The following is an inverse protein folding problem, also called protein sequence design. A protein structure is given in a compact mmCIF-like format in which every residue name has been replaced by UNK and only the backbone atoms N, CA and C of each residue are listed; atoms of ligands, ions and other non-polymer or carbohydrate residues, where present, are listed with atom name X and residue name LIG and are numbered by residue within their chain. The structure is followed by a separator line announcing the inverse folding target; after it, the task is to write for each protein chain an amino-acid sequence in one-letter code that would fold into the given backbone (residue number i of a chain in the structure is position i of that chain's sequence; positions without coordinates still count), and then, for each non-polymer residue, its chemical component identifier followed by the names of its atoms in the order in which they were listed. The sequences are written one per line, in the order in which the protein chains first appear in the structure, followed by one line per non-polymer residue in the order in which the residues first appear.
data_IF_828739636286
#
_entry.id   IF_828739636286
#
_cell.length_a   1.000
_cell.length_b   1.000
_cell.length_c   1.000
_cell.angle_alpha   90.00
_cell.angle_beta   90.00
_cell.angle_gamma   90.00
#
_symmetry.space_group_name_H-M   'P 1'
#
loop_
_entity.id
_entity.type
_entity.pdbx_description
1 polymer ?
#
# COMPACT_ATOMS: atom_id res chain seq x y z
N UNK A 1 -32.44 -27.88 13.26
CA UNK A 1 -31.32 -28.84 12.87
C UNK A 1 -31.23 -28.94 11.75
N UNK A 2 -30.19 -28.64 11.46
CA UNK A 2 -29.34 -28.18 9.76
C UNK A 2 -28.51 -28.68 9.61
N UNK A 3 -29.08 -29.93 9.24
CA UNK A 3 -27.51 -31.62 8.57
C UNK A 3 -26.37 -30.48 8.02
N UNK A 4 -25.17 -30.52 8.95
CA UNK A 4 -24.02 -30.26 8.07
C UNK A 4 -23.61 -31.50 7.21
N UNK A 5 -23.67 -31.19 5.48
CA UNK A 5 -23.51 -30.93 4.46
C UNK A 5 -21.54 -31.97 4.83
N UNK A 6 -21.53 -33.31 5.08
CA UNK A 6 -20.47 -33.90 4.54
C UNK A 6 -19.99 -33.72 3.12
N UNK A 7 -19.12 -32.94 3.23
CA UNK A 7 -18.61 -32.83 2.05
C UNK A 7 -17.38 -34.54 1.73
N UNK A 8 -18.06 -35.07 1.02
CA UNK A 8 -16.81 -36.39 0.90
C UNK A 8 -15.63 -35.67 0.14
N UNK A 9 -14.63 -36.51 0.99
CA UNK A 9 -13.21 -36.41 0.82
C UNK A 9 -12.89 -36.89 -0.70
N UNK A 10 -12.55 -36.33 -1.52
CA UNK A 10 -12.07 -36.72 -3.20
C UNK A 10 -11.31 -37.80 -3.33
N UNK A 11 -11.64 -38.60 -4.36
CA UNK A 11 -11.21 -39.52 -4.13
C UNK A 11 -9.32 -39.68 -5.05
N UNK A 12 -8.66 -40.65 -4.54
CA UNK A 12 -7.66 -40.58 -5.26
C UNK A 12 -7.06 -40.33 -6.80
N UNK A 13 -8.07 -40.89 -7.67
CA UNK A 13 -8.20 -40.91 -8.91
C UNK A 13 -8.40 -39.53 -9.14
N UNK A 14 -9.40 -38.76 -8.70
CA UNK A 14 -9.49 -37.19 -9.19
C UNK A 14 -8.55 -36.22 -8.30
N UNK A 15 -7.67 -36.74 -7.35
CA UNK A 15 -6.42 -35.53 -7.00
C UNK A 15 -5.53 -35.91 -8.25
N UNK A 16 -5.16 -37.24 -8.79
CA UNK A 16 -4.38 -37.52 -9.83
C UNK A 16 -4.50 -36.52 -11.00
N UNK A 17 -5.77 -37.14 -11.46
CA UNK A 17 -6.30 -36.00 -12.45
C UNK A 17 -6.34 -34.53 -12.58
N UNK A 18 -6.24 -34.07 -11.22
CA UNK A 18 -6.09 -32.99 -11.04
C UNK A 18 -4.64 -31.88 -11.22
N UNK A 19 -4.44 -32.78 -10.88
CA UNK A 19 -2.32 -32.68 -10.48
C UNK A 19 -2.14 -33.27 -11.97
N UNK A 20 -2.54 -33.35 -12.87
CA UNK A 20 -2.23 -33.61 -14.45
C UNK A 20 -2.77 -32.50 -15.05
N UNK A 21 -3.59 -31.87 -14.58
CA UNK A 21 -4.57 -30.91 -15.85
C UNK A 21 -3.11 -29.58 -14.51
N UNK A 22 -2.83 -29.84 -13.62
CA UNK A 22 -2.67 -28.37 -13.16
C UNK A 22 -0.80 -28.44 -14.01
N UNK A 23 -0.83 -29.69 -14.14
CA UNK A 23 0.97 -29.55 -15.04
C UNK A 23 0.66 -29.43 -16.54
N UNK A 24 -0.05 -29.77 -17.08
CA UNK A 24 -0.36 -29.64 -18.55
C UNK A 24 -0.84 -28.11 -18.67
N UNK A 25 -1.14 -27.20 -17.68
CA UNK A 25 -1.59 -25.54 -17.57
C UNK A 25 -0.01 -25.47 -16.94
N UNK A 26 0.52 -25.80 -16.22
CA UNK A 26 1.81 -25.03 -16.00
C UNK A 26 2.68 -25.02 -17.09
N UNK A 27 2.74 -26.19 -17.99
CA UNK A 27 3.24 -26.75 -19.21
C UNK A 27 3.11 -25.16 -20.06
N UNK A 28 1.68 -25.57 -20.33
CA UNK A 28 1.27 -24.29 -21.58
C UNK A 28 1.71 -22.83 -21.44
N UNK A 29 1.21 -22.23 -20.12
CA UNK A 29 1.97 -21.04 -19.51
C UNK A 29 3.02 -20.94 -20.09
N UNK A 30 4.10 -21.99 -19.43
CA UNK A 30 5.35 -21.23 -19.43
C UNK A 30 6.03 -21.16 -20.46
N UNK A 31 5.42 -22.04 -21.46
CA UNK A 31 5.29 -22.12 -23.42
C UNK A 31 5.29 -20.67 -23.86
N UNK A 32 4.14 -20.66 -23.55
CA UNK A 32 3.30 -19.00 -24.07
C UNK A 32 4.55 -17.92 -23.34
N UNK A 33 4.44 -17.87 -22.27
CA UNK A 33 5.33 -16.46 -21.56
C UNK A 33 6.83 -16.58 -22.25
N UNK A 34 7.73 -17.93 -22.29
CA UNK A 34 8.57 -18.03 -22.72
C UNK A 34 8.74 -17.64 -24.95
N UNK A 35 7.64 -18.23 -25.26
CA UNK A 35 7.22 -17.48 -26.78
C UNK A 35 7.30 -15.72 -26.74
N UNK A 36 6.47 -15.57 -26.17
CA UNK A 36 6.18 -13.87 -25.31
C UNK A 36 7.53 -13.07 -25.62
N UNK A 37 8.39 -13.85 -24.95
CA UNK A 37 9.77 -12.62 -25.04
C UNK A 37 10.29 -12.74 -26.38
N UNK A 38 9.64 -13.20 -26.85
CA UNK A 38 10.67 -12.78 -28.42
C UNK A 38 9.42 -12.03 -29.80
N UNK A 39 7.91 -12.07 -29.14
CA UNK A 39 7.61 -11.00 -29.59
C UNK A 39 7.86 -9.43 -29.58
N UNK A 40 7.54 -9.28 -30.90
CA UNK A 40 7.63 -7.90 -31.48
C UNK A 40 7.31 -6.70 -30.61
N UNK A 41 6.07 -6.66 -29.84
CA UNK A 41 5.16 -6.30 -29.07
C UNK A 41 5.81 -5.99 -27.49
N UNK A 42 6.40 -4.79 -27.32
CA UNK A 42 6.76 -4.51 -26.38
C UNK A 42 6.08 -4.94 -24.89
N UNK A 43 4.95 -4.60 -25.07
CA UNK A 43 4.21 -4.39 -24.02
C UNK A 43 4.76 -6.22 -23.28
N UNK A 44 3.58 -6.64 -24.52
CA UNK A 44 3.80 -8.17 -24.22
C UNK A 44 5.33 -8.93 -23.95
N UNK A 45 6.44 -8.30 -24.75
CA UNK A 45 7.65 -8.89 -24.36
C UNK A 45 8.36 -8.66 -22.68
N UNK A 46 7.83 -7.51 -22.19
CA UNK A 46 8.41 -6.76 -21.10
C UNK A 46 7.09 -7.14 -19.98
N UNK A 47 5.92 -7.86 -19.96
CA UNK A 47 4.73 -8.79 -19.18
C UNK A 47 5.35 -10.42 -19.09
N UNK A 48 5.84 -10.83 -19.94
CA UNK A 48 6.26 -12.10 -20.29
C UNK A 48 7.57 -12.42 -19.31
N UNK A 49 8.71 -11.42 -19.39
CA UNK A 49 9.76 -11.32 -19.14
C UNK A 49 9.57 -11.58 -17.75
N UNK A 50 8.96 -10.08 -17.13
CA UNK A 50 8.70 -10.15 -15.95
C UNK A 50 7.90 -11.57 -15.28
N UNK A 51 6.87 -11.99 -15.83
CA UNK A 51 6.72 -13.20 -15.06
C UNK A 51 7.22 -14.54 -14.89
N UNK A 52 8.44 -14.57 -15.86
CA UNK A 52 9.76 -15.37 -15.74
C UNK A 52 10.51 -14.95 -14.77
N UNK A 53 10.75 -13.83 -15.00
CA UNK A 53 11.56 -13.52 -13.56
C UNK A 53 11.08 -13.28 -12.23
N UNK A 54 9.75 -13.49 -12.07
CA UNK A 54 9.04 -13.76 -11.26
C UNK A 54 8.98 -14.95 -10.59
N UNK A 55 8.69 -16.07 -11.71
CA UNK A 55 8.88 -17.52 -11.77
C UNK A 55 10.46 -18.28 -10.89
N UNK A 56 11.35 -17.25 -11.54
CA UNK A 56 12.57 -18.07 -10.74
C UNK A 56 12.93 -17.43 -9.26
N UNK A 57 12.57 -16.50 -9.04
CA UNK A 57 12.68 -15.85 -7.23
C UNK A 57 11.81 -16.85 -6.88
N UNK A 58 10.31 -17.41 -7.43
CA UNK A 58 9.46 -18.27 -6.48
C UNK A 58 10.24 -19.66 -6.55
N UNK A 59 10.79 -20.34 -7.24
CA UNK A 59 11.80 -21.32 -7.28
C UNK A 59 12.81 -21.05 -6.30
N UNK A 60 13.15 -20.35 -5.87
CA UNK A 60 14.59 -19.83 -5.15
C UNK A 60 13.92 -19.66 -3.80
N UNK A 61 13.45 -19.29 -3.62
CA UNK A 61 12.46 -18.58 -2.44
C UNK A 61 11.90 -20.07 -1.44
N UNK A 62 10.83 -21.37 -2.63
CA UNK A 62 11.36 -22.38 -2.99
C UNK A 62 11.94 -23.33 -2.08
N UNK A 63 13.09 -23.72 -2.97
CA UNK A 63 14.62 -24.30 -2.68
C UNK A 63 15.28 -23.91 -1.47
N UNK A 64 15.17 -22.74 -1.46
CA UNK A 64 15.66 -21.76 0.19
C UNK A 64 15.14 -22.23 1.35
N UNK A 65 13.55 -22.73 0.81
CA UNK A 65 12.65 -23.14 2.18
C UNK A 65 12.66 -24.82 2.90
N UNK A 66 13.15 -25.61 0.91
CA UNK A 66 13.48 -26.63 1.45
C UNK A 66 14.57 -26.64 2.51
N UNK A 67 15.84 -26.18 1.58
CA UNK A 67 17.21 -26.19 2.58
C UNK A 67 16.81 -25.92 4.05
N UNK A 68 15.89 -25.08 4.70
CA UNK A 68 15.64 -24.41 6.07
C UNK A 68 14.88 -25.04 6.95
N UNK A 69 14.13 -26.33 5.92
CA UNK A 69 13.12 -27.08 6.51
C UNK A 69 14.16 -28.63 6.89
N UNK A 70 14.47 -28.94 5.85
CA UNK A 70 16.02 -30.24 6.20
C UNK A 70 17.02 -29.62 7.69
N UNK A 71 17.43 -28.63 7.50
CA UNK A 71 18.10 -27.86 8.58
C UNK A 71 17.19 -28.30 9.59
N UNK A 72 16.20 -27.80 10.04
CA UNK A 72 15.02 -27.92 10.89
C UNK A 72 15.01 -29.21 11.05
N UNK A 73 14.96 -30.22 10.73
CA UNK A 73 14.68 -31.33 10.98
C UNK A 73 15.83 -32.06 11.89
N UNK A 74 17.20 -31.87 11.05
CA UNK A 74 18.34 -32.08 11.62
C UNK A 74 18.54 -32.37 12.93
N UNK A 75 17.85 -30.53 12.96
CA UNK A 75 18.52 -30.11 14.20
C UNK A 75 17.54 -30.35 15.41
N UNK A 76 16.26 -30.96 15.06
CA UNK A 76 15.32 -31.30 15.76
C UNK A 76 16.01 -32.93 15.86
N UNK A 77 16.38 -33.81 15.35
CA UNK A 77 17.27 -34.99 15.94
C UNK A 77 18.30 -34.65 16.28
N UNK A 78 18.76 -33.78 16.25
CA UNK A 78 20.41 -34.05 16.93
C UNK A 78 19.93 -33.39 18.69
N UNK A 79 18.39 -32.99 18.82
CA UNK A 79 18.20 -32.24 20.08
C UNK A 79 18.84 -30.39 20.17
N UNK A 80 19.15 -30.28 19.15
CA UNK A 80 19.80 -28.63 19.32
C UNK A 80 18.48 -27.56 19.13
N UNK A 81 18.08 -27.67 20.15
CA UNK A 81 17.22 -26.15 20.38
C UNK A 81 17.62 -25.02 19.79
N UNK A 82 18.81 -24.67 20.02
CA UNK A 82 19.16 -22.82 19.02
C UNK A 82 19.19 -22.97 18.12
N UNK A 83 19.88 -24.41 17.03
CA UNK A 83 19.24 -24.49 15.93
C UNK A 83 17.95 -24.42 15.52
N UNK A 84 17.09 -24.98 16.30
CA UNK A 84 16.04 -25.62 15.91
C UNK A 84 14.88 -23.95 15.73
N UNK A 85 15.03 -23.14 17.05
CA UNK A 85 14.71 -21.83 16.93
C UNK A 85 15.21 -20.97 15.86
N UNK A 86 16.67 -20.89 15.50
CA UNK A 86 16.96 -20.17 14.41
C UNK A 86 16.46 -20.98 13.03
N UNK A 87 16.33 -22.02 12.77
CA UNK A 87 15.51 -22.75 11.82
C UNK A 87 14.51 -21.96 11.68
N UNK A 88 13.27 -22.23 12.79
CA UNK A 88 12.07 -21.56 12.61
C UNK A 88 11.88 -20.44 12.73
N UNK A 89 12.61 -19.46 12.65
CA UNK A 89 12.83 -18.10 12.59
C UNK A 89 13.11 -17.47 11.35
N UNK A 90 14.14 -18.56 10.83
CA UNK A 90 14.31 -18.34 9.41
C UNK A 90 13.48 -18.79 8.24
N UNK A 91 12.86 -19.86 8.99
CA UNK A 91 11.30 -20.55 7.84
C UNK A 91 9.95 -19.40 8.05
N UNK A 92 9.93 -18.75 9.29
CA UNK A 92 8.90 -17.52 9.03
C UNK A 92 9.37 -16.38 8.08
N UNK A 93 10.33 -15.74 8.24
CA UNK A 93 11.12 -14.91 7.17
C UNK A 93 11.16 -15.14 5.82
N UNK A 94 11.10 -16.54 5.43
CA UNK A 94 11.25 -17.20 4.05
C UNK A 94 9.20 -17.36 3.81
N UNK A 95 8.81 -17.64 4.45
CA UNK A 95 7.01 -17.98 4.71
C UNK A 95 6.17 -16.51 4.28
N UNK A 96 7.06 -15.38 4.78
CA UNK A 96 6.26 -14.56 4.46
C UNK A 96 7.03 -13.50 3.17
N UNK A 97 8.26 -13.55 2.70
CA UNK A 97 8.73 -13.80 1.07
C UNK A 97 8.05 -14.35 0.28
N UNK A 98 7.69 -15.49 0.48
CA UNK A 98 7.55 -16.94 -0.46
C UNK A 98 5.62 -16.12 -0.84
N UNK A 99 5.03 -15.56 0.35
CA UNK A 99 4.04 -15.35 0.35
C UNK A 99 3.48 -13.91 -0.20
N UNK A 100 4.44 -13.42 -0.26
CA UNK A 100 4.42 -11.66 -1.44
C UNK A 100 4.81 -12.02 -2.73
N UNK A 101 5.48 -13.37 -2.65
CA UNK A 101 5.63 -13.79 -4.43
C UNK A 101 4.29 -13.92 -4.99
N UNK A 102 3.66 -15.07 -3.86
CA UNK A 102 2.54 -15.71 -4.76
C UNK A 102 1.85 -14.83 -4.53
N UNK A 103 1.33 -13.20 -4.01
CA UNK A 103 0.42 -12.32 -4.27
C UNK A 103 0.64 -11.83 -5.85
N UNK A 104 1.74 -11.36 -5.90
CA UNK A 104 2.01 -10.82 -7.36
C UNK A 104 1.30 -11.62 -8.19
N UNK A 105 1.35 -12.96 -8.67
CA UNK A 105 0.88 -13.50 -9.28
C UNK A 105 -0.37 -13.59 -9.26
N UNK A 106 -1.38 -13.66 -8.19
CA UNK A 106 -2.89 -13.38 -8.08
C UNK A 106 -3.34 -12.22 -8.66
N UNK A 107 -2.48 -10.93 -7.81
CA UNK A 107 -3.04 -9.50 -8.39
C UNK A 107 -2.55 -8.69 -9.09
N UNK A 108 -1.76 -9.68 -9.99
CA UNK A 108 -1.07 -8.82 -11.05
C UNK A 108 0.41 -7.64 -10.14
N UNK A 109 1.27 -8.16 -10.78
CA UNK A 109 2.78 -6.71 -10.45
C UNK A 109 2.59 -5.31 -11.04
N UNK A 110 2.76 -4.69 -9.71
CA UNK A 110 2.84 -3.18 -9.88
C UNK A 110 4.32 -3.08 -11.16
N UNK A 111 4.16 -2.22 -12.24
CA UNK A 111 4.80 -1.38 -12.85
C UNK A 111 6.29 -1.23 -12.02
N UNK A 112 6.75 -1.10 -11.01
CA UNK A 112 7.96 -0.85 -10.44
C UNK A 112 8.37 -2.51 -10.28
N UNK A 113 7.67 -3.17 -10.00
CA UNK A 113 8.46 -4.48 -9.49
C UNK A 113 8.01 -5.52 -10.90
N UNK A 114 7.71 -5.43 -12.14
CA UNK A 114 7.15 -5.70 -13.55
C UNK A 114 9.23 -5.03 -13.92
N UNK A 115 9.04 -4.44 -13.67
CA UNK A 115 10.57 -3.72 -14.30
C UNK A 115 11.74 -4.38 -13.11
N UNK A 116 11.75 -4.66 -12.33
CA UNK A 116 12.60 -5.26 -11.25
C UNK A 116 12.46 -6.85 -11.09
N UNK A 117 11.74 -7.43 -11.52
CA UNK A 117 11.42 -9.30 -12.15
C UNK A 117 11.93 -9.16 -13.39
N UNK A 118 11.33 -8.65 -14.52
CA UNK A 118 12.38 -8.04 -15.79
C UNK A 118 13.85 -8.18 -15.96
N UNK A 119 14.16 -7.12 -14.78
CA UNK A 119 15.67 -7.31 -15.04
C UNK A 119 16.70 -8.37 -14.22
N UNK A 120 15.66 -9.42 -13.42
CA UNK A 120 15.91 -11.01 -13.35
C UNK A 120 15.93 -11.76 -14.25
N UNK A 121 15.04 -11.66 -14.99
CA UNK A 121 14.91 -12.50 -16.29
C UNK A 121 16.09 -12.33 -17.14
N UNK A 122 16.35 -10.89 -17.29
CA UNK A 122 17.59 -11.03 -18.13
C UNK A 122 18.96 -11.13 -17.41
N UNK A 123 18.81 -10.84 -16.50
CA UNK A 123 20.33 -11.20 -15.82
C UNK A 123 20.40 -12.92 -15.66
N UNK A 124 19.04 -13.37 -15.86
CA UNK A 124 19.33 -14.84 -15.36
C UNK A 124 18.52 -15.87 -16.43
N UNK A 125 18.59 -15.60 -17.64
CA UNK A 125 17.35 -15.74 -18.95
C UNK A 125 17.72 -17.25 -18.74
N UNK A 126 16.73 -18.45 -18.44
CA UNK A 126 16.62 -19.88 -19.04
C UNK A 126 15.62 -20.34 -19.90
N UNK A 127 16.74 -21.40 -20.48
CA UNK A 127 16.15 -22.25 -21.35
C UNK A 127 14.68 -22.73 -21.52
N UNK A 128 13.87 -22.83 -22.26
CA UNK A 128 12.22 -23.56 -22.03
C UNK A 128 12.74 -24.79 -21.61
N UNK A 129 13.80 -25.55 -22.17
CA UNK A 129 13.87 -27.44 -21.31
C UNK A 129 14.15 -26.98 -19.88
N UNK A 130 15.02 -26.04 -19.60
CA UNK A 130 15.12 -25.59 -17.84
C UNK A 130 13.95 -25.43 -16.93
N UNK A 131 13.44 -24.52 -17.47
CA UNK A 131 11.83 -24.15 -17.49
C UNK A 131 11.25 -25.70 -16.72
N UNK A 132 11.05 -25.83 -18.07
CA UNK A 132 9.54 -27.21 -17.56
C UNK A 132 10.71 -28.67 -16.89
N UNK A 133 11.75 -28.33 -16.64
CA UNK A 133 12.37 -29.43 -16.24
C UNK A 133 12.00 -29.26 -14.25
N UNK A 134 11.74 -28.11 -14.35
CA UNK A 134 12.02 -28.14 -12.40
C UNK A 134 10.19 -28.21 -11.87
N UNK A 135 10.02 -29.49 -12.06
CA UNK A 135 8.58 -29.35 -12.23
C UNK A 135 7.93 -29.24 -10.35
N UNK A 136 9.01 -30.00 -9.59
CA UNK A 136 8.85 -30.44 -8.26
C UNK A 136 9.14 -28.51 -7.45
N UNK A 137 9.49 -27.51 -8.37
CA UNK A 137 9.54 -26.56 -7.39
C UNK A 137 8.53 -25.21 -7.66
N UNK A 138 7.57 -25.88 -8.38
CA UNK A 138 6.18 -25.06 -9.37
C UNK A 138 4.77 -25.68 -8.62
N UNK A 139 4.67 -24.42 -8.04
CA UNK A 139 3.00 -24.86 -7.44
C UNK A 139 2.04 -24.64 -8.11
N UNK A 140 1.23 -25.05 -7.88
CA UNK A 140 -0.54 -25.09 -8.76
C UNK A 140 -0.88 -23.46 -8.58
N UNK A 141 -0.83 -23.01 -7.09
CA UNK A 141 -1.39 -21.72 -7.29
C UNK A 141 -0.60 -20.66 -8.05
N UNK A 142 0.79 -20.76 -8.20
CA UNK A 142 1.86 -19.91 -8.94
C UNK A 142 1.23 -19.62 -10.61
N UNK A 143 0.24 -20.33 -10.83
CA UNK A 143 0.01 -20.33 -12.41
C UNK A 143 -1.42 -20.40 -12.92
N UNK A 144 -1.82 -19.22 -12.21
CA UNK A 144 -3.15 -18.56 -11.95
C UNK A 144 -3.25 -17.62 -13.36
N UNK A 145 -3.61 -17.67 -14.02
CA UNK A 145 -4.11 -16.46 -15.05
C UNK A 145 -5.18 -14.94 -14.17
N UNK A 146 -4.22 -14.24 -14.24
CA UNK A 146 -5.38 -12.99 -13.05
C UNK A 146 -6.55 -12.27 -14.23
N UNK A 147 -6.82 -12.86 -14.83
CA UNK A 147 -7.60 -12.50 -16.52
C UNK A 147 -8.64 -13.23 -16.04
N UNK A 148 -8.30 -14.65 -15.32
CA UNK A 148 -9.65 -15.86 -15.28
C UNK A 148 -9.79 -15.51 -13.59
N UNK A 149 -9.54 -14.53 -12.60
CA UNK A 149 -9.89 -14.64 -11.43
C UNK A 149 -11.32 -14.40 -11.22
N UNK A 150 -12.06 -13.23 -11.90
CA UNK A 150 -13.20 -12.71 -12.04
C UNK A 150 -14.22 -13.76 -11.78
N UNK A 151 -14.53 -14.92 -12.25
CA UNK A 151 -14.78 -16.03 -12.20
C UNK A 151 -14.87 -16.99 -10.79
N UNK A 152 -13.65 -17.29 -10.20
CA UNK A 152 -13.33 -17.95 -8.86
C UNK A 152 -13.66 -17.54 -7.84
N UNK A 153 -14.37 -16.20 -7.88
CA UNK A 153 -14.73 -15.73 -6.24
C UNK A 153 -15.74 -15.67 -6.00
N UNK A 154 -16.65 -16.30 -6.67
CA UNK A 154 -18.23 -16.64 -6.34
C UNK A 154 -18.28 -18.29 -5.92
N UNK A 155 -16.89 -19.13 -5.95
CA UNK A 155 -16.86 -20.59 -5.31
C UNK A 155 -16.03 -20.76 -4.40
N UNK A 156 -16.21 -20.37 -3.43
CA UNK A 156 -14.96 -20.83 -2.31
C UNK A 156 -15.99 -20.33 -0.69
N UNK A 157 -16.90 -20.58 -0.73
CA UNK A 157 -17.15 -21.55 0.78
C UNK A 157 -16.91 -22.71 1.31
N UNK A 158 -15.90 -22.61 2.42
CA UNK A 158 -15.57 -23.91 2.84
C UNK A 158 -14.70 -24.59 2.56
N UNK A 159 -13.75 -25.27 3.17
CA UNK A 159 -13.09 -26.61 2.93
C UNK A 159 -11.60 -26.31 2.06
N UNK A 160 -10.59 -25.29 2.39
CA UNK A 160 -9.42 -25.36 2.23
C UNK A 160 -8.46 -24.95 3.01
N UNK A 161 -9.06 -25.12 4.73
CA UNK A 161 -8.23 -24.11 5.91
C UNK A 161 -7.79 -25.76 6.63
N UNK A 162 -7.99 -26.35 6.28
CA UNK A 162 -7.83 -28.32 7.24
C UNK A 162 -6.46 -28.23 7.10
N UNK A 163 -5.43 -28.04 6.14
CA UNK A 163 -3.97 -28.22 5.81
C UNK A 163 -3.16 -27.16 6.26
N UNK A 164 -4.02 -25.77 6.81
CA UNK A 164 -2.79 -24.78 7.17
C UNK A 164 -3.08 -24.43 8.37
N UNK A 165 -3.97 -25.18 9.11
CA UNK A 165 -4.16 -24.46 10.25
C UNK A 165 -3.03 -24.47 11.43
N UNK A 166 -1.92 -25.13 11.80
CA UNK A 166 -1.12 -25.11 12.82
C UNK A 166 0.19 -24.41 12.58
N UNK A 167 -0.11 -23.15 11.58
CA UNK A 167 1.12 -22.30 11.17
C UNK A 167 0.87 -20.62 11.31
N UNK A 168 0.05 -20.21 12.49
CA UNK A 168 -0.28 -18.51 13.22
C UNK A 168 0.07 -18.58 14.14
N UNK A 169 1.63 -18.01 14.50
CA UNK A 169 1.48 -17.62 15.74
C UNK A 169 1.76 -16.03 15.26
N UNK A 170 1.74 -14.97 16.18
CA UNK A 170 1.74 -13.70 15.38
C UNK A 170 3.17 -13.37 15.37
N UNK A 171 3.57 -12.29 14.63
CA UNK A 171 4.50 -10.50 14.53
C UNK A 171 5.48 -10.65 15.60
N UNK A 172 6.91 -10.59 15.16
CA UNK A 172 7.33 -9.23 14.10
C UNK A 172 8.34 -9.68 13.33
N UNK A 173 8.44 -8.84 11.91
CA UNK A 173 9.63 -9.25 11.49
C UNK A 173 11.23 -8.51 11.40
N UNK A 174 11.91 -8.51 11.09
CA UNK A 174 13.71 -8.11 11.31
C UNK A 174 14.00 -7.31 10.24
N UNK A 175 14.38 -6.20 9.89
CA UNK A 175 14.57 -5.15 9.12
C UNK A 175 16.36 -5.77 8.37
N UNK A 176 16.71 -5.65 7.54
CA UNK A 176 17.81 -5.68 6.58
C UNK A 176 17.88 -4.80 5.44
N UNK A 177 19.27 -3.68 5.96
CA UNK A 177 19.92 -2.78 5.04
C UNK A 177 20.64 -3.34 3.53
N UNK A 178 20.53 -2.52 2.49
CA UNK A 178 21.82 -2.42 1.42
C UNK A 178 21.51 -1.08 0.73
N UNK A 179 22.62 -0.43 0.94
CA UNK A 179 22.78 1.03 0.50
C UNK A 179 23.49 0.86 -1.57
N UNK A 180 23.11 1.69 -2.00
CA UNK A 180 24.23 2.64 -3.21
C UNK A 180 23.75 2.14 -4.49
N UNK A 181 24.36 3.05 -5.80
CA UNK A 181 24.63 4.21 -5.69
C UNK A 181 23.79 5.00 -6.96
N UNK A 182 23.72 6.75 -7.46
CA UNK A 182 23.49 7.00 -8.47
C UNK A 182 24.29 6.55 -9.39
N UNK A 183 23.87 6.93 -11.00
CA UNK A 183 24.33 7.16 -11.95
C UNK A 183 23.43 7.21 -12.97
N UNK A 184 23.89 8.53 -13.87
CA UNK A 184 22.81 8.85 -14.80
C UNK A 184 22.98 7.91 -16.52
N UNK A 185 22.07 8.57 -17.06
CA UNK A 185 21.88 9.16 -18.52
C UNK A 185 20.45 8.04 -19.00
N UNK A 186 19.91 9.21 -20.01
CA UNK A 186 18.62 9.08 -20.88
C UNK A 186 18.83 8.93 -22.23
N UNK A 187 18.40 8.09 -22.88
CA UNK A 187 18.01 8.99 -23.84
C UNK A 187 16.26 8.68 -24.67
N UNK A 188 15.84 9.89 -25.38
CA UNK A 188 15.20 10.12 -26.62
C UNK A 188 13.80 8.90 -26.54
N UNK A 189 12.47 9.73 -26.30
CA UNK A 189 11.10 9.33 -26.32
C UNK A 189 10.90 9.42 -27.81
N UNK A 190 10.49 8.53 -29.10
CA UNK A 190 9.99 8.64 -29.97
C UNK A 190 8.56 8.74 -29.77
N UNK A 191 7.55 9.45 -30.68
CA UNK A 191 6.51 9.48 -30.49
C UNK A 191 5.47 7.86 -30.77
N UNK A 192 4.94 7.92 -29.75
CA UNK A 192 3.54 7.20 -29.62
C UNK A 192 2.37 7.41 -29.61
N UNK A 193 1.79 7.48 -31.14
CA UNK A 193 0.34 7.70 -31.13
C UNK A 193 -0.59 6.93 -30.59
N UNK A 194 -0.99 7.59 -29.53
CA UNK A 194 -2.25 7.43 -28.39
C UNK A 194 -3.46 7.20 -29.38
N UNK A 195 -4.16 6.29 -30.28
CA UNK A 195 -5.44 5.90 -30.27
C UNK A 195 -6.19 5.67 -28.69
N UNK A 196 -7.12 6.77 -29.06
CA UNK A 196 -8.03 6.82 -28.03
C UNK A 196 -9.02 5.68 -27.60
N UNK A 197 -8.72 5.09 -26.35
CA UNK A 197 -9.59 3.91 -25.82
C UNK A 197 -10.36 4.46 -24.77
N UNK A 198 -11.60 4.71 -25.51
CA UNK A 198 -12.83 4.79 -24.52
C UNK A 198 -12.99 3.66 -23.58
N UNK A 199 -12.03 3.26 -22.42
CA UNK A 199 -12.64 2.71 -21.06
C UNK A 199 -11.80 3.59 -20.36
N UNK A 200 -12.36 4.34 -19.13
CA UNK A 200 -11.84 4.65 -18.21
C UNK A 200 -12.68 4.42 -16.86
N UNK A 201 -13.58 3.46 -16.57
CA UNK A 201 -14.69 3.47 -15.82
C UNK A 201 -14.31 2.58 -14.76
N UNK A 202 -13.95 1.22 -14.62
CA UNK A 202 -13.88 0.30 -13.76
C UNK A 202 -13.19 0.45 -12.22
N UNK A 203 -12.02 1.04 -12.25
CA UNK A 203 -11.74 1.01 -11.07
C UNK A 203 -12.45 2.59 -9.99
N UNK A 204 -13.06 2.47 -10.05
CA UNK A 204 -14.39 3.38 -9.71
C UNK A 204 -14.80 3.13 -8.22
N UNK A 205 -15.46 1.44 -8.07
CA UNK A 205 -15.66 1.28 -7.00
C UNK A 205 -15.05 1.83 -5.24
N UNK A 206 -14.18 2.74 -5.39
CA UNK A 206 -12.98 2.72 -4.40
C UNK A 206 -13.76 4.53 -3.32
N UNK A 207 -14.04 4.93 -4.43
CA UNK A 207 -14.23 6.69 -4.44
C UNK A 207 -15.92 6.70 -3.57
N UNK A 208 -15.86 7.30 -2.00
CA UNK A 208 -17.31 8.22 -1.77
C UNK A 208 -17.56 9.10 -2.61
N UNK A 209 -18.77 9.11 -2.50
CA UNK A 209 -19.62 10.44 -3.75
C UNK A 209 -18.67 11.69 -3.18
N UNK A 210 -18.65 12.13 -2.12
CA UNK A 210 -17.60 13.23 -1.87
C UNK A 210 -16.38 13.29 -2.44
N UNK A 211 -15.40 12.43 -2.74
CA UNK A 211 -14.14 12.14 -3.40
C UNK A 211 -14.64 12.36 -4.74
N UNK A 212 -15.72 11.64 -5.38
CA UNK A 212 -15.95 11.73 -6.77
C UNK A 212 -15.90 13.73 -7.29
N UNK A 213 -16.93 14.27 -5.87
CA UNK A 213 -17.17 15.52 -6.57
C UNK A 213 -15.99 15.91 -6.63
N UNK A 214 -15.25 15.99 -5.72
CA UNK A 214 -13.80 16.70 -5.36
C UNK A 214 -13.00 16.62 -6.64
N UNK A 215 -13.05 15.09 -6.90
CA UNK A 215 -12.33 14.51 -8.11
C UNK A 215 -12.28 15.77 -9.56
N UNK A 216 -14.22 15.43 -9.95
CA UNK A 216 -14.70 16.13 -10.55
C UNK A 216 -14.05 17.28 -10.87
N UNK A 217 -14.29 18.50 -9.71
CA UNK A 217 -13.88 19.52 -9.58
C UNK A 217 -12.79 20.15 -9.88
N UNK A 218 -12.01 19.52 -9.48
CA UNK A 218 -10.57 19.68 -9.77
C UNK A 218 -10.19 19.38 -11.14
N UNK A 219 -10.08 18.43 -11.68
CA UNK A 219 -10.40 17.90 -13.05
C UNK A 219 -10.31 18.93 -14.01
N UNK A 220 -12.04 19.33 -13.70
CA UNK A 220 -12.69 20.75 -14.39
C UNK A 220 -11.69 21.62 -14.56
N UNK A 221 -11.13 22.40 -13.39
CA UNK A 221 -10.24 23.38 -12.97
C UNK A 221 -8.81 23.07 -13.90
N UNK A 222 -8.65 22.10 -13.80
CA UNK A 222 -7.13 21.73 -14.67
C UNK A 222 -7.21 21.77 -15.96
N UNK A 223 -8.71 21.21 -16.41
CA UNK A 223 -8.96 21.57 -18.00
C UNK A 223 -8.90 22.82 -18.21
N UNK A 224 -9.65 23.87 -17.72
CA UNK A 224 -9.86 25.40 -17.91
C UNK A 224 -8.41 25.63 -17.75
N UNK A 225 -8.02 25.68 -16.77
CA UNK A 225 -6.52 26.04 -16.69
C UNK A 225 -5.11 25.89 -18.24
N UNK A 226 -5.22 24.70 -18.27
CA UNK A 226 -4.08 24.18 -19.58
C UNK A 226 -4.67 24.33 -20.09
N UNK A 227 -5.83 24.41 -20.66
CA UNK A 227 -6.42 24.95 -22.11
C UNK A 227 -6.20 26.49 -21.96
N UNK A 228 -6.36 27.70 -21.32
CA UNK A 228 -5.89 28.52 -21.26
C UNK A 228 -4.60 29.37 -21.37
N UNK A 229 -3.67 27.46 -20.88
CA UNK A 229 -2.04 28.08 -21.27
C UNK A 229 -1.94 27.20 -22.28
N UNK A 230 -2.76 27.07 -23.56
CA UNK A 230 -2.37 26.42 -25.02
C UNK A 230 -1.66 24.83 -24.58
N UNK A 231 -2.09 24.25 -23.62
CA UNK A 231 -1.21 23.03 -23.38
C UNK A 231 -2.22 21.89 -24.23
N UNK A 232 -1.43 20.94 -25.21
CA UNK A 232 -2.19 19.98 -26.16
C UNK A 232 -2.78 18.84 -24.84
N UNK A 233 -4.04 18.55 -25.74
CA UNK A 233 -4.60 17.54 -24.65
C UNK A 233 -4.23 16.28 -24.38
N UNK A 234 -3.12 15.89 -24.39
CA UNK A 234 -2.84 14.89 -24.48
C UNK A 234 -1.48 15.15 -22.78
N UNK A 235 -1.01 16.14 -23.23
CA UNK A 235 -0.47 16.76 -21.63
C UNK A 235 -1.19 16.53 -21.14
N UNK A 236 -2.53 17.12 -20.81
CA UNK A 236 -3.57 17.15 -19.86
C UNK A 236 -3.89 16.36 -19.16
N UNK A 237 -4.31 15.00 -20.06
CA UNK A 237 -4.80 13.54 -19.79
C UNK A 237 -3.81 13.33 -19.16
N UNK A 238 -2.36 13.11 -19.63
CA UNK A 238 -1.16 12.71 -18.90
C UNK A 238 -1.03 13.59 -17.35
N UNK A 239 -0.84 14.35 -17.71
CA UNK A 239 -1.11 15.16 -16.04
C UNK A 239 -2.32 14.74 -15.21
N UNK A 240 -3.21 14.68 -15.86
CA UNK A 240 -4.26 14.33 -14.47
C UNK A 240 -4.31 12.93 -14.55
N UNK A 241 -3.86 12.48 -15.63
CA UNK A 241 -3.87 10.58 -14.74
C UNK A 241 -2.94 10.51 -13.97
N UNK A 242 -1.61 11.12 -13.47
CA UNK A 242 -0.78 11.28 -12.56
C UNK A 242 -1.16 11.33 -11.84
N UNK A 243 -1.83 12.96 -11.70
CA UNK A 243 -2.31 13.47 -10.26
C UNK A 243 -3.82 12.01 -9.94
N UNK A 244 -4.55 11.93 -10.63
CA UNK A 244 -5.36 10.92 -10.26
C UNK A 244 -4.77 9.55 -9.49
N UNK A 245 -3.67 9.15 -9.88
CA UNK A 245 -3.20 8.45 -9.18
C UNK A 245 -2.91 8.48 -7.98
N UNK A 246 -2.56 9.64 -7.54
CA UNK A 246 -2.30 10.38 -6.26
C UNK A 246 -3.25 10.66 -5.28
N UNK A 247 -4.17 11.31 -6.20
CA UNK A 247 -5.75 11.87 -5.59
C UNK A 247 -6.48 10.10 -4.59
N UNK A 248 -6.40 9.19 -5.72
CA UNK A 248 -6.96 7.84 -5.05
C UNK A 248 -6.43 6.96 -4.25
N UNK A 249 -5.09 7.31 -4.05
CA UNK A 249 -4.24 7.02 -2.93
C UNK A 249 -4.84 7.30 -1.40
N UNK A 250 -4.68 9.03 -1.67
CA UNK A 250 -5.16 9.36 -0.07
C UNK A 250 -6.50 9.61 0.01
N UNK A 251 -6.99 9.54 -1.24
CA UNK A 251 -8.75 8.86 -0.69
C UNK A 251 -8.87 7.67 0.16
N UNK A 252 -7.95 6.61 -0.44
CA UNK A 252 -8.07 5.42 0.61
C UNK A 252 -7.54 5.58 2.05
N UNK A 253 -6.68 6.86 1.95
CA UNK A 253 -5.72 7.19 3.82
C UNK A 253 -6.77 7.63 4.26
N UNK A 254 -7.86 8.47 3.74
CA UNK A 254 -8.97 9.52 4.05
C UNK A 254 -10.08 8.50 4.74
N UNK A 255 -10.22 7.61 3.71
CA UNK A 255 -11.33 6.73 4.16
C UNK A 255 -11.10 5.43 5.25
N UNK A 256 -9.24 4.67 5.49
CA UNK A 256 -9.25 3.81 6.36
C UNK A 256 -9.03 4.68 8.14
N UNK A 257 -9.09 6.40 7.92
CA UNK A 257 -8.80 7.45 9.03
C UNK A 257 -10.76 7.63 9.54
N UNK A 258 -11.52 7.20 8.68
CA UNK A 258 -12.60 7.62 8.30
C UNK A 258 -13.42 6.11 9.46
N UNK A 259 -13.00 4.72 8.44
CA UNK A 259 -13.60 3.83 9.19
C UNK A 259 -13.30 3.73 11.12
N UNK A 260 -12.33 3.63 10.83
CA UNK A 260 -10.92 4.01 12.28
C UNK A 260 -11.94 4.74 13.39
N UNK A 261 -12.34 6.23 13.03
CA UNK A 261 -13.04 6.83 13.60
C UNK A 261 -14.33 6.72 13.85
N UNK A 262 -15.16 6.04 12.74
CA UNK A 262 -16.45 5.09 12.82
C UNK A 262 -16.49 3.99 13.74
N UNK A 263 -15.19 3.47 14.08
CA UNK A 263 -14.93 2.08 14.74
C UNK A 263 -15.21 2.75 16.90
N UNK A 264 -14.28 4.11 16.28
CA UNK A 264 -14.42 4.75 17.94
C UNK A 264 -15.52 4.91 18.13
N UNK A 265 -16.28 5.39 17.56
CA UNK A 265 -17.53 6.10 17.61
C UNK A 265 -18.35 5.30 18.55
N UNK A 266 -18.61 3.79 17.46
CA UNK A 266 -19.47 2.42 17.87
C UNK A 266 -18.84 2.28 19.19
N UNK A 267 -17.71 2.26 19.55
CA UNK A 267 -16.97 1.73 20.47
C UNK A 267 -17.20 2.64 21.97
N UNK A 268 -17.16 3.91 21.76
CA UNK A 268 -17.40 4.57 22.56
C UNK A 268 -19.56 4.73 23.18
N UNK A 269 -19.93 4.69 22.20
CA UNK A 269 -21.40 4.88 22.39
C UNK A 269 -22.26 3.52 23.26
N UNK A 270 -21.13 2.08 22.72
CA UNK A 270 -21.69 1.17 23.34
C UNK A 270 -21.03 0.94 24.49
N UNK A 271 -19.85 1.92 24.96
CA UNK A 271 -19.70 1.49 26.06
C UNK A 271 -20.67 2.81 27.49
N UNK A 272 -21.13 3.94 26.88
CA UNK A 272 -21.61 4.70 27.56
C UNK A 272 -23.34 3.88 27.70
N UNK A 273 -23.70 2.59 27.52
CA UNK A 273 -24.65 1.99 27.87
C UNK A 273 -24.19 0.67 28.93
N UNK A 274 -22.84 1.09 29.06
CA UNK A 274 -22.30 0.10 30.44
C UNK A 274 -22.99 0.68 32.00
N UNK A 275 -23.46 0.23 32.71
CA UNK A 275 -24.16 0.87 34.16
C UNK A 275 -22.46 1.49 34.81
N UNK A 276 -22.61 2.47 35.32
CA UNK A 276 -21.81 3.48 36.12
C UNK A 276 -21.41 2.27 37.12
N UNK A 277 -20.26 1.78 36.76
CA UNK A 277 -19.54 1.10 38.30
C UNK A 277 -18.41 0.15 37.70
N UNK A 278 -18.45 -0.15 36.33
CA UNK A 278 -17.22 -0.79 35.47
C UNK A 278 -16.68 -0.08 34.91
N UNK A 279 -15.07 0.78 35.19
CA UNK A 279 -14.46 1.28 34.05
C UNK A 279 -14.76 1.17 32.71
N UNK A 280 -15.05 2.14 31.77
CA UNK A 280 -15.24 2.12 30.59
C UNK A 280 -13.67 1.31 29.60
N UNK A 281 -13.78 0.57 28.74
CA UNK A 281 -12.95 -0.04 28.32
C UNK A 281 -12.36 1.41 27.41
N UNK A 282 -11.72 2.18 28.15
CA UNK A 282 -10.92 2.74 27.18
C UNK A 282 -9.92 2.47 26.34
N UNK A 283 -10.17 2.78 25.34
CA UNK A 283 -9.25 2.30 24.47
C UNK A 283 -7.40 2.78 24.64
N UNK A 284 -6.78 2.06 25.00
CA UNK A 284 -5.58 2.73 25.56
C UNK A 284 -4.84 3.20 23.81
N UNK A 285 -4.51 4.40 24.08
CA UNK A 285 -3.23 4.34 23.00
C UNK A 285 -1.79 4.09 22.93
N UNK A 286 -1.40 2.96 21.99
CA UNK A 286 0.01 2.34 22.19
C UNK A 286 1.20 3.26 22.29
N UNK A 287 1.46 3.37 23.36
CA UNK A 287 3.07 4.52 23.63
C UNK A 287 3.94 4.33 22.36
N UNK A 288 3.88 3.00 21.52
CA UNK A 288 5.24 2.62 21.28
C UNK A 288 5.38 3.69 19.62
N UNK A 289 4.37 4.33 19.21
CA UNK A 289 3.96 5.27 18.74
C UNK A 289 4.55 6.57 18.54
N UNK A 290 4.18 6.78 19.70
CA UNK A 290 5.31 7.87 19.82
C UNK A 290 6.28 7.73 20.81
N UNK A 291 6.93 6.64 21.52
CA UNK A 291 8.04 7.22 22.19
C UNK A 291 8.93 6.12 21.96
N UNK A 292 8.97 5.88 20.34
CA UNK A 292 10.19 5.69 19.47
C UNK A 292 11.38 7.17 19.63
N UNK A 293 12.63 6.44 19.66
CA UNK A 293 13.80 7.27 19.70
C UNK A 293 13.98 7.88 18.71
N UNK A 294 12.93 7.89 18.17
CA UNK A 294 12.84 9.05 16.48
C UNK A 294 12.25 9.61 16.22
N UNK A 295 10.96 9.52 17.17
CA UNK A 295 9.50 9.78 17.43
C UNK A 295 8.76 9.13 16.18
N UNK A 296 7.24 8.84 16.34
CA UNK A 296 6.43 8.48 15.37
C UNK A 296 6.87 9.55 13.86
N UNK A 297 6.52 8.53 12.70
CA UNK A 297 6.31 9.62 11.39
C UNK A 297 4.91 9.40 11.27
N UNK A 298 4.00 10.11 10.94
CA UNK A 298 2.79 9.89 10.45
C UNK A 298 2.11 10.76 8.98
N UNK A 299 1.78 9.81 7.77
CA UNK A 299 1.86 10.64 6.59
C UNK A 299 0.46 11.18 6.35
N UNK A 300 0.34 12.75 6.50
CA UNK A 300 -0.84 13.64 6.49
C UNK A 300 -1.62 13.72 5.03
N UNK A 301 -2.54 13.71 4.80
CA UNK A 301 -3.39 13.75 3.54
C UNK A 301 -4.52 14.27 3.85
N UNK A 302 -5.10 15.36 2.72
CA UNK A 302 -6.82 15.10 2.64
C UNK A 302 -7.07 15.71 1.30
N UNK A 303 -8.00 15.07 0.73
CA UNK A 303 -8.75 15.21 -0.70
C UNK A 303 -9.32 16.47 -0.61
N UNK A 304 -10.12 17.13 0.15
CA UNK A 304 -10.66 18.13 0.42
C UNK A 304 -9.75 19.33 -0.49
N UNK A 305 -8.17 18.83 0.09
CA UNK A 305 -7.30 20.21 -0.27
C UNK A 305 -7.32 20.27 -2.15
N UNK A 306 -7.36 19.74 -2.69
CA UNK A 306 -7.60 19.52 -4.16
C UNK A 306 -9.10 19.93 -4.77
N UNK A 307 -9.77 20.73 -3.70
CA UNK A 307 -11.00 21.36 -4.80
C UNK A 307 -10.52 23.12 -3.95
N UNK A 308 -9.76 22.92 -2.81
CA UNK A 308 -9.37 24.32 -2.17
C UNK A 308 -8.26 25.13 -3.24
N UNK A 309 -7.35 24.32 -3.66
CA UNK A 309 -6.23 25.03 -4.52
C UNK A 309 -6.77 25.27 -5.93
N UNK A 310 -6.34 26.84 -6.36
CA UNK A 310 -6.97 27.04 -7.83
C UNK A 310 -5.55 28.08 -8.04
N UNK A 311 -5.32 27.81 -9.44
CA UNK A 311 -4.25 28.01 -10.29
C UNK A 311 -3.10 28.57 -9.65
N UNK A 312 -2.23 27.50 -9.04
CA UNK A 312 -1.15 27.09 -8.62
C UNK A 312 -0.12 26.64 -9.76
N UNK A 313 0.96 27.17 -10.24
CA UNK A 313 2.17 26.65 -11.07
C UNK A 313 2.42 25.17 -10.24
N UNK A 314 2.37 24.73 -9.17
CA UNK A 314 2.66 23.80 -8.30
C UNK A 314 1.84 22.71 -8.51
N UNK A 315 0.66 22.79 -9.62
CA UNK A 315 -0.26 22.07 -9.67
C UNK A 315 0.22 21.58 -11.30
N UNK A 316 1.11 22.18 -11.97
CA UNK A 316 1.96 21.37 -13.07
C UNK A 316 3.41 20.72 -12.73
N UNK A 317 3.48 20.73 -11.46
CA UNK A 317 4.44 19.09 -11.01
C UNK A 317 3.72 18.14 -10.95
N UNK A 318 4.20 16.85 -11.89
CA UNK A 318 3.65 15.71 -11.74
C UNK A 318 4.09 14.91 -10.22
N UNK A 319 4.86 15.72 -9.53
CA UNK A 319 4.92 15.41 -8.21
C UNK A 319 4.31 15.43 -6.71
N UNK A 320 3.49 17.03 -7.35
CA UNK A 320 2.80 17.67 -6.33
C UNK A 320 1.87 16.83 -5.86
N UNK A 321 1.51 16.80 -4.09
CA UNK A 321 0.55 16.52 -3.72
C UNK A 321 0.06 17.26 -2.54
N UNK A 322 -0.98 17.13 -2.26
CA UNK A 322 -1.71 18.40 -0.85
C UNK A 322 -1.79 17.33 -0.20
N UNK A 323 -0.55 17.57 1.00
CA UNK A 323 -0.58 16.53 1.93
C UNK A 323 0.95 16.80 2.52
N UNK A 324 1.35 15.91 3.66
CA UNK A 324 2.44 16.32 4.18
C UNK A 324 3.14 14.76 5.32
N UNK A 325 3.83 15.27 5.73
CA UNK A 325 4.23 14.49 7.16
C UNK A 325 4.21 15.21 8.64
N UNK A 326 3.88 14.19 9.44
CA UNK A 326 3.83 14.99 10.82
C UNK A 326 4.76 13.94 11.45
N UNK A 327 5.38 14.33 12.40
CA UNK A 327 6.37 13.66 13.42
C UNK A 327 5.93 13.99 14.65
N UNK A 328 5.56 12.94 15.57
CA UNK A 328 5.84 13.70 17.28
C UNK A 328 6.26 12.46 17.72
N UNK A 329 7.29 13.38 18.88
CA UNK A 329 8.73 12.50 19.07
C UNK A 329 8.49 13.24 20.66
N UNK A 330 8.87 12.38 21.38
CA UNK A 330 9.53 12.86 23.29
C UNK A 330 10.82 12.80 23.67
N UNK A 331 11.32 13.96 24.13
CA UNK A 331 12.69 14.29 24.32
C UNK A 331 12.12 14.45 25.66
N UNK A 332 12.80 13.82 26.73
CA UNK A 332 13.00 14.56 28.56
C UNK A 332 11.89 14.40 29.27
N UNK A 333 11.14 13.69 28.40
CA UNK A 333 9.41 13.67 29.34
C UNK A 333 8.43 14.77 28.51
N UNK A 334 9.02 15.63 27.48
CA UNK A 334 7.73 16.26 27.04
C UNK A 334 7.91 15.72 25.46
N UNK A 335 6.20 15.72 24.53
CA UNK A 335 6.19 15.50 23.65
C UNK A 335 6.17 16.67 22.67
N UNK A 336 6.45 16.83 21.10
CA UNK A 336 6.76 17.88 20.29
C UNK A 336 6.08 17.15 18.81
N UNK A 337 5.52 18.46 18.26
CA UNK A 337 5.22 17.78 16.66
C UNK A 337 6.03 18.72 15.96
N UNK A 338 6.23 18.03 15.12
CA UNK A 338 6.60 18.95 13.90
C UNK A 338 6.07 18.41 12.88
N UNK A 339 5.40 19.03 11.81
CA UNK A 339 4.31 19.23 10.34
C UNK A 339 5.14 20.13 8.85
N UNK A 340 5.23 18.73 8.24
CA UNK A 340 5.94 19.37 7.16
C UNK A 340 4.34 19.05 5.59
N UNK A 341 4.54 20.71 5.29
CA UNK A 341 3.53 20.33 3.99
C UNK A 341 4.00 20.89 2.63
N UNK A 342 5.02 20.33 2.25
CA UNK A 342 6.47 20.33 1.32
C UNK A 342 7.37 21.42 1.20
N UNK A 343 7.07 22.23 1.44
CA UNK A 343 7.91 23.61 1.82
C UNK A 343 7.52 24.58 2.77
N UNK A 344 6.76 23.71 3.37
CA UNK A 344 6.62 25.08 4.71
C UNK A 344 6.48 23.90 5.58
N UNK A 345 7.16 23.73 6.85
CA UNK A 345 7.34 23.15 8.37
C UNK A 345 6.61 24.20 9.48
N UNK A 346 6.05 23.58 10.35
CA UNK A 346 5.34 23.71 11.26
C UNK A 346 5.68 23.07 12.63
N UNK A 347 6.23 23.71 13.93
CA UNK A 347 6.64 23.07 15.10
C UNK A 347 5.63 23.56 16.10
N UNK A 348 5.14 22.62 16.91
CA UNK A 348 4.05 22.45 18.34
C UNK A 348 5.01 21.87 19.22
N UNK A 349 5.10 23.22 20.01
CA UNK A 349 6.15 23.23 21.71
C UNK A 349 5.37 22.60 22.74
N UNK A 350 5.59 21.55 23.32
CA UNK A 350 5.17 20.80 24.80
C UNK A 350 3.24 20.74 24.36
N UNK A 351 3.50 19.17 23.89
CA UNK A 351 2.34 18.49 23.88
C UNK A 351 1.59 17.46 24.88
N UNK A 352 0.82 17.30 25.56
CA UNK A 352 0.43 16.10 26.05
C UNK A 352 -0.25 15.44 25.20
N UNK A 353 0.60 13.92 25.09
CA UNK A 353 -0.09 13.18 24.34
C UNK A 353 -1.07 12.27 26.03
N UNK A 354 -2.31 12.39 24.64
CA UNK A 354 -3.54 11.37 25.93
C UNK A 354 -3.18 9.99 26.06
N UNK A 355 -3.41 9.51 27.14
CA UNK A 355 -3.24 8.13 27.37
C UNK A 355 -4.32 7.33 26.97
N UNK A 356 -5.79 7.85 26.15
CA UNK A 356 -6.51 6.89 25.53
C UNK A 356 -7.37 7.53 24.35
N UNK A 357 -7.79 7.15 23.25
CA UNK A 357 -8.23 7.60 22.31
C UNK A 357 -9.62 8.12 22.62
N UNK A 358 -10.07 9.23 21.82
CA UNK A 358 -11.09 10.40 21.91
C UNK A 358 -11.65 10.85 21.07
N UNK A 359 -13.08 11.51 21.27
CA UNK A 359 -13.65 11.76 20.09
C UNK A 359 -13.56 13.41 19.91
N UNK A 360 -12.85 14.11 21.35
CA UNK A 360 -12.64 15.44 21.44
C UNK A 360 -11.13 15.75 20.61
N UNK A 361 -11.40 16.73 20.19
CA UNK A 361 -9.89 17.26 19.99
C UNK A 361 -9.25 18.03 20.93
N UNK A 362 -8.11 17.56 20.97
CA UNK A 362 -7.17 18.64 21.74
C UNK A 362 -5.77 19.94 20.91
N UNK A 363 -6.22 20.97 20.85
CA UNK A 363 -6.32 22.21 20.29
C UNK A 363 -4.70 22.48 20.95
N UNK A 364 -3.56 23.23 20.06
CA UNK A 364 -2.29 23.65 20.06
C UNK A 364 -2.24 24.94 19.47
N UNK A 365 -0.82 25.19 19.38
CA UNK A 365 -0.30 26.47 18.68
C UNK A 365 0.64 25.92 17.96
N UNK A 366 0.86 25.91 16.67
CA UNK A 366 1.46 25.72 15.41
C UNK A 366 2.47 26.96 15.17
N UNK A 367 3.79 27.08 15.19
CA UNK A 367 4.82 28.26 14.66
C UNK A 367 5.22 27.40 13.06
N UNK A 368 4.68 28.53 12.22
CA UNK A 368 5.57 28.30 11.18
C UNK A 368 7.04 28.95 11.87
N UNK A 369 7.96 27.49 11.28
CA UNK A 369 9.35 27.85 10.97
C UNK A 369 10.17 29.02 10.11
N UNK A 370 9.42 29.17 8.98
CA UNK A 370 10.05 29.82 7.64
C UNK A 370 9.42 31.48 8.33
N UNK A 371 8.31 31.75 8.90
CA UNK A 371 7.69 33.14 8.89
C UNK A 371 7.72 33.23 10.73
N UNK A 372 7.61 32.16 11.41
CA UNK A 372 7.89 32.61 12.99
C UNK A 372 5.94 33.20 13.40
N UNK A 373 5.11 32.94 12.72
CA UNK A 373 3.46 33.17 12.59
C UNK A 373 2.67 32.09 12.97
N UNK A 374 2.19 32.33 14.00
CA UNK A 374 1.19 30.99 14.90
C UNK A 374 0.30 30.91 13.65
N UNK A 375 -0.60 29.54 14.52
CA UNK A 375 -1.44 29.17 13.62
C UNK A 375 -2.46 27.95 14.97
N UNK A 376 -3.35 27.91 14.84
CA UNK A 376 -4.68 27.50 15.63
C UNK A 376 -4.29 26.00 14.97
N UNK A 377 -4.30 24.70 15.63
CA UNK A 377 -3.66 22.91 15.27
C UNK A 377 -4.81 22.24 16.16
N UNK A 378 -5.89 21.64 15.60
CA UNK A 378 -6.80 20.53 16.44
C UNK A 378 -5.85 18.99 15.74
N UNK A 379 -5.75 18.45 17.18
CA UNK A 379 -5.34 16.66 16.92
C UNK A 379 -6.86 16.24 17.53
N UNK A 380 -7.48 14.92 16.99
CA UNK A 380 -8.09 13.97 17.63
C UNK A 380 -6.86 12.48 17.13
N UNK A 381 -6.74 12.58 18.83
CA UNK A 381 -6.70 10.83 18.49
C UNK A 381 -7.24 9.38 18.36
N UNK A 382 -7.66 9.02 17.28
CA UNK A 382 -8.28 8.15 17.03
C UNK A 382 -7.56 6.40 17.51
N UNK A 383 -6.65 6.07 17.54
CA UNK A 383 -5.82 4.64 18.21
C UNK A 383 -5.46 3.75 16.34
N UNK A 384 -4.77 2.91 17.11
CA UNK A 384 -4.27 2.01 16.16
C UNK A 384 -3.80 2.82 15.09
N UNK A 385 -2.61 4.04 15.47
CA UNK A 385 -1.84 4.02 14.86
C UNK A 385 -2.77 5.99 13.55
N UNK A 386 -3.93 6.11 13.91
CA UNK A 386 -4.98 7.07 13.32
C UNK A 386 -4.74 7.94 14.15
N UNK A 387 -5.32 9.47 13.34
CA UNK A 387 -5.53 10.95 13.81
C UNK A 387 -5.96 11.06 12.46
N UNK A 388 -6.84 12.32 12.97
CA UNK A 388 -7.79 13.45 12.56
C UNK A 388 -6.63 14.64 13.03
N UNK A 389 -5.96 15.81 12.20
CA UNK A 389 -5.42 17.24 12.02
C UNK A 389 -6.31 18.02 11.47
N UNK A 390 -6.92 19.09 12.15
CA UNK A 390 -7.55 19.95 11.51
C UNK A 390 -6.44 21.33 11.79
N UNK A 391 -6.39 21.71 10.02
CA UNK A 391 -5.58 23.21 9.87
C UNK A 391 -5.85 23.87 9.36
N UNK A 392 -5.60 25.42 9.51
CA UNK A 392 -6.11 26.09 8.79
C UNK A 392 -5.22 25.57 7.15
N UNK A 393 -5.96 26.18 5.70
CA UNK A 393 -5.85 25.77 4.49
C UNK A 393 -4.53 27.50 4.12
N UNK A 394 -4.44 28.42 4.92
CA UNK A 394 -4.02 29.36 3.98
C UNK A 394 -2.36 29.31 4.62
N UNK A 395 -2.17 28.88 5.60
CA UNK A 395 -0.40 28.82 5.73
C UNK A 395 0.28 27.77 4.77
N UNK A 396 -0.59 26.42 4.47
CA UNK A 396 -0.35 25.62 3.73
C UNK A 396 -0.13 25.95 2.72
N UNK A 397 -0.81 26.47 1.88
CA UNK A 397 -0.69 27.08 0.17
C UNK A 397 0.19 28.12 0.56
N UNK A 398 1.00 27.96 -0.29
CA UNK A 398 1.81 28.98 -0.99
C UNK A 398 0.81 29.23 -2.43
N UNK A 399 1.11 31.08 -2.52
CA UNK A 399 0.84 31.52 -3.66
C UNK A 399 1.96 31.57 -4.35
N UNK A 400 1.89 30.92 -5.73
CA UNK A 400 3.17 30.50 -6.62
C UNK A 400 2.52 32.43 -7.42
N UNK A 401 2.82 32.31 -8.58
CA UNK A 401 2.81 33.37 -9.29
C UNK A 401 1.70 33.45 -10.11
N UNK A 402 0.88 31.86 -10.25
CA UNK A 402 -0.70 32.06 -10.45
C UNK A 402 -1.66 31.59 -9.75
N UNK A 403 -1.53 31.46 -8.87
CA UNK A 403 -2.35 30.67 -7.51
C UNK A 403 -2.99 31.96 -6.69
N UNK A 404 -4.80 31.99 -6.89
CA UNK A 404 -5.53 32.62 -6.24
C UNK A 404 -6.35 31.79 -5.32
N UNK A 405 -5.49 31.51 -4.30
CA UNK A 405 -6.35 31.24 -3.15
C UNK A 405 -7.30 31.89 -2.99
N UNK A 406 -8.82 31.14 -2.80
CA UNK A 406 -9.78 31.90 -3.15
C UNK A 406 -10.13 32.07 -1.83
N UNK A 407 -11.11 33.05 -1.18
CA UNK A 407 -10.48 33.75 0.19
C UNK A 407 -11.50 33.24 1.17
N UNK A 408 -11.25 32.00 1.40
CA UNK A 408 -10.90 31.03 2.30
C UNK A 408 -9.79 31.50 3.54
N UNK A 409 -9.42 32.58 3.82
CA UNK A 409 -8.23 32.65 4.87
C UNK A 409 -8.63 32.07 6.04
N UNK A 410 -9.72 31.51 6.69
CA UNK A 410 -9.88 30.66 7.88
C UNK A 410 -10.56 29.10 7.81
N UNK A 411 -10.14 28.77 6.42
CA UNK A 411 -10.84 27.68 6.56
C UNK A 411 -10.28 26.25 7.12
N UNK A 412 -10.65 25.80 7.48
CA UNK A 412 -10.19 24.60 8.14
C UNK A 412 -10.11 23.26 7.35
N UNK A 413 -9.21 22.39 7.35
CA UNK A 413 -9.35 21.22 6.55
C UNK A 413 -9.04 20.37 7.31
N UNK A 414 -10.11 19.42 7.43
CA UNK A 414 -9.54 17.66 8.20
C UNK A 414 -8.94 16.97 7.17
N UNK A 415 -7.28 16.76 8.25
CA UNK A 415 -6.46 15.30 7.48
C UNK A 415 -6.93 14.52 7.78
N UNK A 416 -6.42 13.22 7.48
CA UNK A 416 -6.39 12.30 7.73
C UNK A 416 -5.13 11.64 8.30
N UNK A 417 -4.59 11.68 9.07
CA UNK A 417 -3.20 11.17 9.28
C UNK A 417 -3.16 9.78 10.03
N UNK A 418 -2.10 8.89 9.08
CA UNK A 418 -1.84 7.50 9.55
C UNK A 418 -0.28 6.84 9.62
N UNK A 419 0.03 6.38 10.80
CA UNK A 419 1.29 6.25 11.02
C UNK A 419 2.41 5.74 10.41
N UNK A 420 3.47 5.68 9.82
CA UNK A 420 4.14 5.05 9.12
C UNK A 420 5.06 4.32 10.29
N UNK A 421 4.97 3.16 9.78
CA UNK A 421 6.12 2.55 10.72
C UNK A 421 7.70 3.01 10.20
N UNK A 422 8.78 3.16 10.91
CA UNK A 422 10.27 3.88 10.85
C UNK A 422 11.10 2.21 9.70
N UNK A 423 10.81 2.56 8.53
CA UNK A 423 11.83 1.53 7.78
C UNK A 423 13.46 1.27 8.02
#
# INVERSE_FOLDING_TARGET
MADRNSKLKPSEEEKEEKKRQAQIKREELLREWHNNTLSDDAVVKHRAEARLGLQIRLRESKSSRMEVREARDTCKEDGDQEGLANARKALKKHGQHYGHLLRLTKEGMPLKTEVKMRKVWLAESMSLERLLADVELDGVAEFQDPEQVDNVQKIKGEDAEDEMEDFWVSSPSPLGSTNWPQDTDQPAINEITWGRSENVDENLQMFNEEDKRIWQHHESLMRSRCRKANMAEHVIELKLAIQRKVFKQQAVHCHRVNIAYEELTKAISLGEQVPIGTQHPKKRLDTSEFTSAHGGLWRISSTALWAMYVGGESWDLPHWTPGGYMRVHTLSGLSFINIDFGHRSFSVDTIELPEFASKKTTAYTARCDKTGRTFGLEIMFIGKGYMRVIFPVHPILHGDKGCKILPWMDELVHFAATFEDPI
#
